data_IF_798564525295
#
_entry.id   IF_798564525295
#
_cell.length_a   1.000
_cell.length_b   1.000
_cell.length_c   1.000
_cell.angle_alpha   90.00
_cell.angle_beta   90.00
_cell.angle_gamma   90.00
#
_symmetry.space_group_name_H-M   'P 1'
#
loop_
_entity.id
_entity.type
_entity.pdbx_description
1 polymer ?
#
# COMPACT_ATOMS: atom_id res chain seq x y z
N UNK A 1 29.04 10.66 4.06
CA UNK A 1 28.34 10.08 5.46
C UNK A 1 27.71 8.75 4.98
N UNK A 2 28.31 7.64 5.24
CA UNK A 2 27.58 6.21 4.98
C UNK A 2 26.92 5.80 6.60
N UNK A 3 25.22 5.48 6.39
CA UNK A 3 24.50 4.89 6.71
C UNK A 3 24.54 3.94 6.72
N UNK A 4 24.82 3.02 7.69
CA UNK A 4 24.75 1.28 7.17
C UNK A 4 23.63 0.90 7.76
N UNK A 5 22.81 0.63 6.77
CA UNK A 5 21.27 -0.04 6.91
C UNK A 5 21.40 -1.26 8.30
N UNK A 6 20.86 -1.07 9.71
CA UNK A 6 20.64 -2.27 10.41
C UNK A 6 20.91 -3.88 9.67
N UNK A 7 21.42 -4.76 10.58
CA UNK A 7 20.89 -6.08 9.98
C UNK A 7 19.87 -6.55 10.09
N UNK A 8 19.33 -6.85 8.78
CA UNK A 8 18.03 -7.57 8.89
C UNK A 8 17.20 -8.25 9.82
N UNK A 9 18.44 -9.33 10.31
CA UNK A 9 18.10 -9.95 11.54
C UNK A 9 17.63 -10.11 13.11
N UNK A 10 18.38 -8.64 13.14
CA UNK A 10 17.69 -7.77 14.31
C UNK A 10 16.59 -7.06 13.98
N UNK A 11 15.98 -7.05 12.93
CA UNK A 11 14.81 -6.90 12.90
C UNK A 11 13.77 -7.61 13.31
N UNK A 12 13.58 -7.75 14.74
CA UNK A 12 12.90 -9.44 15.17
C UNK A 12 11.36 -9.69 14.57
N UNK A 13 11.40 -10.44 13.48
CA UNK A 13 10.15 -11.14 13.02
C UNK A 13 9.47 -11.32 14.63
N UNK A 14 8.02 -10.16 14.40
CA UNK A 14 7.18 -10.80 15.46
C UNK A 14 6.96 -12.30 15.30
N UNK A 15 7.35 -13.42 16.15
CA UNK A 15 7.34 -14.56 15.90
C UNK A 15 5.89 -14.97 16.16
N UNK A 16 4.44 -14.15 16.38
CA UNK A 16 3.56 -14.33 16.68
C UNK A 16 2.95 -13.89 15.40
N UNK A 17 1.77 -14.75 14.75
CA UNK A 17 1.52 -14.60 13.35
C UNK A 17 0.08 -13.38 14.00
N UNK A 18 0.25 -11.87 13.26
CA UNK A 18 -1.08 -10.99 12.97
C UNK A 18 -2.21 -11.79 13.48
N UNK A 19 -2.97 -11.50 14.34
CA UNK A 19 -4.66 -11.96 14.34
C UNK A 19 -4.96 -11.53 13.42
N UNK A 20 -6.13 -12.30 12.79
CA UNK A 20 -6.57 -11.43 12.01
C UNK A 20 -8.17 -11.23 12.53
N UNK A 21 -8.58 -9.70 11.58
CA UNK A 21 -9.97 -9.53 11.99
C UNK A 21 -10.73 -10.77 12.22
N UNK A 22 -11.73 -10.51 12.90
CA UNK A 22 -13.03 -11.41 12.91
C UNK A 22 -13.55 -11.14 11.78
N UNK A 23 -13.51 -11.93 10.36
CA UNK A 23 -13.96 -11.70 9.03
C UNK A 23 -15.43 -12.95 8.92
N UNK A 24 -15.94 -13.04 10.15
CA UNK A 24 -17.22 -14.22 9.88
C UNK A 24 -17.99 -13.76 9.23
N UNK A 25 -18.52 -15.12 8.37
CA UNK A 25 -19.52 -14.13 7.08
C UNK A 25 -20.56 -13.82 7.78
N UNK A 26 -21.16 -14.50 8.77
CA UNK A 26 -22.26 -14.70 9.65
C UNK A 26 -22.67 -13.17 10.13
N UNK A 27 -21.05 -12.21 10.45
CA UNK A 27 -21.16 -10.85 11.37
C UNK A 27 -20.92 -10.09 10.29
N UNK A 28 -19.92 -10.05 9.08
CA UNK A 28 -20.01 -9.59 8.23
C UNK A 28 -21.01 -8.82 7.93
N UNK A 29 -21.57 -7.29 8.02
CA UNK A 29 -22.91 -7.10 7.13
C UNK A 29 -22.19 -6.40 6.06
N UNK A 30 -22.70 -7.30 4.59
CA UNK A 30 -22.68 -6.38 3.20
C UNK A 30 -23.56 -5.38 3.42
N UNK A 31 -23.53 -4.08 3.81
CA UNK A 31 -23.66 -2.70 3.28
C UNK A 31 -23.49 -2.74 1.67
N UNK A 32 -24.36 -3.79 0.82
CA UNK A 32 -24.26 -3.40 -0.72
C UNK A 32 -25.26 -2.45 -0.59
N UNK A 33 -25.48 -1.27 -0.52
CA UNK A 33 -26.21 -0.36 -1.05
C UNK A 33 -25.91 1.05 -0.45
N UNK A 34 -24.24 1.66 -0.87
CA UNK A 34 -23.96 2.74 -0.98
C UNK A 34 -23.08 2.39 -2.20
N UNK A 35 -22.75 2.38 -3.27
CA UNK A 35 -21.99 2.38 -3.96
C UNK A 35 -21.17 3.56 -3.83
N UNK A 36 -19.71 3.05 -3.38
CA UNK A 36 -18.95 3.79 -2.78
C UNK A 36 -18.53 4.23 -4.00
N UNK A 37 -19.04 5.83 -5.09
CA UNK A 37 -18.94 5.86 -6.00
C UNK A 37 -17.90 7.18 -5.91
N UNK A 38 -16.48 6.40 -6.08
CA UNK A 38 -15.34 7.32 -5.68
C UNK A 38 -15.31 8.18 -7.14
N UNK A 39 -15.67 9.53 -7.16
CA UNK A 39 -15.55 10.30 -8.47
C UNK A 39 -14.32 10.02 -8.73
N UNK A 40 -13.90 9.68 -9.79
CA UNK A 40 -12.48 9.56 -9.67
C UNK A 40 -12.71 10.59 -11.04
N UNK A 41 -12.14 12.10 -10.75
CA UNK A 41 -12.46 12.46 -11.79
C UNK A 41 -10.65 12.07 -13.02
N UNK A 42 -11.11 12.26 -14.22
CA UNK A 42 -10.56 11.48 -15.55
C UNK A 42 -8.88 12.09 -15.41
N UNK A 43 -8.56 13.17 -15.00
CA UNK A 43 -7.49 13.97 -14.76
C UNK A 43 -6.60 14.01 -13.79
N UNK A 44 -7.31 13.18 -11.96
CA UNK A 44 -7.13 11.98 -11.44
C UNK A 44 -6.23 10.56 -11.64
N UNK A 45 -6.32 10.42 -12.82
CA UNK A 45 -6.16 8.91 -13.26
C UNK A 45 -4.47 9.40 -13.96
N UNK A 46 -3.41 9.34 -13.19
CA UNK A 46 -1.94 9.29 -13.51
C UNK A 46 -1.78 8.78 -14.84
N UNK A 47 -2.03 8.96 -15.57
CA UNK A 47 -2.08 8.18 -17.46
C UNK A 47 -0.66 8.45 -18.00
N UNK A 48 0.70 8.09 -16.95
CA UNK A 48 1.63 8.62 -17.12
C UNK A 48 2.33 8.73 -18.41
N UNK A 49 3.03 10.27 -18.63
CA UNK A 49 3.72 10.45 -19.59
C UNK A 49 5.35 11.21 -18.95
N UNK A 50 5.13 11.01 -18.01
CA UNK A 50 6.79 11.46 -17.63
C UNK A 50 7.93 10.33 -18.23
N UNK A 51 8.57 10.32 -19.40
CA UNK A 51 9.59 9.31 -19.78
C UNK A 51 10.80 9.69 -18.41
N UNK A 52 11.22 8.54 -17.93
CA UNK A 52 12.29 8.68 -17.37
C UNK A 52 13.36 9.50 -18.28
N UNK A 53 13.62 11.14 -17.65
CA UNK A 53 14.89 11.62 -18.30
C UNK A 53 15.91 10.61 -17.22
N UNK A 54 16.64 10.13 -17.99
CA UNK A 54 17.56 9.72 -17.67
C UNK A 54 18.96 11.17 -17.64
N UNK A 55 19.11 12.02 -16.58
CA UNK A 55 19.33 12.63 -16.03
C UNK A 55 20.86 12.43 -15.24
N UNK A 56 21.78 12.56 -15.85
CA UNK A 56 23.67 12.22 -15.83
C UNK A 56 23.89 13.24 -14.95
N UNK A 57 24.37 13.06 -13.60
CA UNK A 57 25.29 13.95 -12.73
C UNK A 57 26.24 14.37 -13.31
N UNK A 58 26.72 14.39 -13.81
CA UNK A 58 28.31 15.29 -14.03
C UNK A 58 29.23 15.56 -12.95
#
# INVERSE_FOLDING_TARGET
MSYSQPDPAEETTQSEAPEQPDTDPATLHEDGDEHASLEVDAEDVPTGSEQPEAGDPS
#
